data_IF_314171358504
#
_entry.id   IF_314171358504
#
_cell.length_a   1.000
_cell.length_b   1.000
_cell.length_c   1.000
_cell.angle_alpha   90.00
_cell.angle_beta   90.00
_cell.angle_gamma   90.00
#
_symmetry.space_group_name_H-M   'P 1'
#
loop_
_entity.id
_entity.type
_entity.pdbx_description
1 polymer ?
#
# COMPACT_ATOMS: atom_id res chain seq x y z
N UNK A 1 6.59 -6.90 -25.33
CA UNK A 1 5.24 -8.02 -24.15
C UNK A 1 4.08 -7.51 -24.34
N UNK A 2 2.78 -8.31 -24.57
CA UNK A 2 1.59 -7.92 -24.52
C UNK A 2 0.67 -7.00 -23.07
N UNK A 3 0.82 -5.57 -23.24
CA UNK A 3 0.16 -4.58 -21.85
C UNK A 3 -0.20 -5.58 -21.28
N UNK A 4 -0.13 -5.44 -19.81
CA UNK A 4 -0.93 -5.86 -18.96
C UNK A 4 -2.42 -5.23 -18.51
N UNK A 5 -3.46 -5.57 -18.23
CA UNK A 5 -4.30 -5.34 -17.70
C UNK A 5 -4.52 -5.49 -16.51
N UNK A 6 -4.67 -4.61 -15.56
CA UNK A 6 -4.85 -5.28 -13.78
C UNK A 6 -6.95 -4.65 -14.01
N UNK A 7 -7.73 -5.25 -13.03
CA UNK A 7 -8.74 -5.56 -12.48
C UNK A 7 -8.83 -4.94 -11.14
N UNK A 8 -8.50 -4.03 -10.92
CA UNK A 8 -8.74 -3.59 -9.21
C UNK A 8 -10.34 -3.83 -9.26
N UNK A 9 -10.41 -4.75 -8.07
CA UNK A 9 -11.89 -5.08 -7.58
C UNK A 9 -11.75 -4.92 -6.12
N UNK A 10 -13.36 -4.57 -5.84
CA UNK A 10 -13.38 -4.60 -4.40
C UNK A 10 -15.14 -4.63 -4.35
N UNK A 11 -15.80 -5.46 -3.52
CA UNK A 11 -17.41 -5.82 -3.31
C UNK A 11 -17.74 -5.31 -1.66
N UNK A 12 -18.77 -4.82 -1.98
CA UNK A 12 -19.77 -5.14 -0.83
C UNK A 12 -20.59 -6.54 0.01
N UNK A 13 -20.36 -6.82 0.63
CA UNK A 13 -21.42 -8.11 0.98
C UNK A 13 -22.33 -7.92 1.79
N UNK A 14 -23.20 -9.18 2.11
CA UNK A 14 -23.90 -9.25 2.99
C UNK A 14 -23.42 -10.01 4.58
N UNK A 15 -22.36 -9.79 4.89
CA UNK A 15 -21.19 -10.35 6.18
C UNK A 15 -20.14 -10.57 5.38
N UNK A 16 -19.56 -11.34 6.14
CA UNK A 16 -17.89 -11.88 5.96
C UNK A 16 -17.74 -13.23 5.55
N UNK A 17 -19.25 -14.18 5.86
CA UNK A 17 -18.41 -15.74 5.37
C UNK A 17 -19.42 -16.04 3.76
N UNK A 18 -18.07 -16.08 2.89
CA UNK A 18 -18.62 -16.31 1.65
C UNK A 18 -19.30 -17.50 1.27
N UNK A 19 -19.76 -18.38 2.04
CA UNK A 19 -20.39 -19.73 2.43
C UNK A 19 -21.68 -19.37 2.35
N UNK A 20 -21.98 -18.02 3.11
CA UNK A 20 -23.43 -18.06 3.84
C UNK A 20 -23.65 -16.87 3.46
N UNK A 21 -22.67 -15.93 3.17
CA UNK A 21 -23.38 -14.74 3.20
C UNK A 21 -23.11 -14.19 1.10
N UNK A 22 -23.38 -13.07 0.74
CA UNK A 22 -24.01 -12.82 -0.58
C UNK A 22 -23.30 -11.38 -0.79
N UNK A 23 -22.51 -11.50 -2.05
CA UNK A 23 -22.09 -10.08 -2.63
C UNK A 23 -23.41 -9.13 -2.75
N UNK A 24 -23.97 -7.98 -2.62
CA UNK A 24 -24.64 -7.19 -3.05
C UNK A 24 -24.16 -5.59 -3.77
N UNK A 25 -23.12 -5.44 -4.14
CA UNK A 25 -22.31 -4.60 -5.13
C UNK A 25 -21.27 -5.64 -5.25
N UNK A 26 -20.60 -4.69 -6.44
CA UNK A 26 -19.77 -5.68 -7.15
C UNK A 26 -18.89 -3.84 -7.91
N UNK A 27 -17.54 -3.66 -7.30
CA UNK A 27 -16.76 -2.75 -8.13
C UNK A 27 -15.55 -3.57 -8.77
N UNK A 28 -15.53 -2.63 -10.22
CA UNK A 28 -13.89 -3.11 -10.87
C UNK A 28 -14.09 -1.73 -11.56
N UNK A 29 -12.04 -1.16 -11.60
CA UNK A 29 -11.70 -0.56 -12.27
C UNK A 29 -10.57 -0.83 -13.25
N UNK A 30 -10.17 -0.85 -14.45
CA UNK A 30 -9.30 -1.59 -15.11
C UNK A 30 -8.31 -0.26 -15.47
N UNK A 31 -7.06 -1.18 -15.38
CA UNK A 31 -5.77 0.26 -15.39
C UNK A 31 -5.19 -0.72 -16.82
N UNK A 32 -4.59 0.18 -17.71
CA UNK A 32 -4.17 -0.21 -18.56
C UNK A 32 -2.79 0.88 -18.97
N UNK A 33 -1.58 0.59 -19.38
CA UNK A 33 -0.41 1.52 -19.49
C UNK A 33 -0.68 2.52 -18.56
N UNK A 34 -0.35 2.04 -17.21
CA UNK A 34 -0.32 3.15 -15.93
C UNK A 34 -1.68 4.08 -15.97
N UNK A 35 -2.93 4.08 -16.87
CA UNK A 35 -3.85 4.81 -16.12
C UNK A 35 -5.01 4.17 -15.82
N UNK A 36 -5.95 4.37 -15.12
CA UNK A 36 -7.53 4.03 -14.98
C UNK A 36 -8.26 4.18 -16.87
N UNK A 37 -8.70 3.19 -17.29
CA UNK A 37 -9.27 3.19 -18.19
C UNK A 37 -10.60 3.30 -18.73
N UNK A 38 -11.22 2.36 -17.58
CA UNK A 38 -12.50 1.84 -17.38
C UNK A 38 -13.07 2.17 -16.13
N UNK A 39 -14.07 2.38 -15.59
CA UNK A 39 -15.14 1.84 -14.26
C UNK A 39 -16.36 0.53 -14.69
N UNK A 40 -16.04 -0.07 -13.57
CA UNK A 40 -17.84 -0.94 -14.12
C UNK A 40 -18.13 -1.10 -12.55
N UNK A 41 -19.42 -0.94 -12.58
CA UNK A 41 -20.30 -0.77 -11.16
C UNK A 41 -21.51 -1.73 -11.07
N UNK A 42 -21.67 -2.52 -9.99
CA UNK A 42 -23.33 -2.99 -10.35
C UNK A 42 -23.83 -3.70 -8.91
N UNK A 43 -25.02 -2.99 -8.10
CA UNK A 43 -25.28 -2.98 -7.40
C UNK A 43 -26.30 -4.99 -7.73
N UNK A 44 -26.03 -5.85 -6.49
CA UNK A 44 -26.90 -7.09 -6.65
C UNK A 44 -27.75 -7.69 -5.87
N UNK A 45 -29.00 -8.27 -6.12
CA UNK A 45 -29.84 -8.99 -5.39
C UNK A 45 -29.12 -9.79 -4.06
N UNK A 46 -29.36 -10.03 -3.40
CA UNK A 46 -28.63 -11.08 -2.22
C UNK A 46 -29.49 -12.11 -2.39
N UNK A 47 -30.70 -12.40 -2.86
CA UNK A 47 -31.77 -12.94 -2.55
C UNK A 47 -32.42 -13.10 -1.05
N UNK A 48 -31.55 -12.07 0.34
CA UNK A 48 -31.55 -12.01 1.28
C UNK A 48 -31.96 -10.97 2.02
N UNK A 49 -32.75 -10.34 3.21
CA UNK A 49 -32.83 -8.98 3.71
C UNK A 49 -31.30 -9.04 3.99
N UNK A 50 -30.87 -7.59 3.86
CA UNK A 50 -29.44 -6.84 4.30
C UNK A 50 -30.25 -6.50 6.03
N UNK A 51 -28.85 -7.02 6.37
CA UNK A 51 -28.70 -6.64 7.90
C UNK A 51 -28.90 -5.02 8.25
N UNK A 52 -29.46 -4.53 9.21
CA UNK A 52 -29.16 -2.93 9.43
C UNK A 52 -28.22 -2.23 9.45
N UNK A 53 -26.79 -3.38 10.30
CA UNK A 53 -25.49 -3.18 10.19
C UNK A 53 -24.66 -2.94 8.98
N UNK A 54 -25.17 -3.80 8.65
CA UNK A 54 -24.78 -3.69 6.77
C UNK A 54 -25.00 -2.55 5.91
N UNK A 55 -26.30 -2.31 5.85
CA UNK A 55 -26.88 -0.93 5.36
C UNK A 55 -26.25 0.25 6.05
N UNK A 56 -26.11 0.37 7.54
CA UNK A 56 -24.83 1.48 8.40
C UNK A 56 -23.95 1.70 7.04
N UNK A 57 -23.17 0.63 7.03
CA UNK A 57 -21.65 0.46 7.04
C UNK A 57 -21.64 0.71 5.49
N UNK A 58 -22.54 0.19 4.88
CA UNK A 58 -22.27 0.66 2.97
C UNK A 58 -22.90 1.25 2.58
N UNK A 59 -24.11 1.85 3.50
CA UNK A 59 -25.29 2.76 2.54
C UNK A 59 -26.24 2.05 1.60
N UNK A 60 -25.58 0.81 1.16
CA UNK A 60 -26.57 -0.41 0.40
C UNK A 60 -27.79 -0.80 1.11
N UNK A 61 -29.16 0.10 0.88
CA UNK A 61 -30.51 -0.44 1.54
C UNK A 61 -31.09 -1.62 0.65
N UNK A 62 -32.11 -2.45 1.85
CA UNK A 62 -32.50 -3.53 0.76
C UNK A 62 -33.50 -2.89 -0.31
N UNK A 63 -34.26 -1.65 -0.09
CA UNK A 63 -35.01 -0.59 -0.94
C UNK A 63 -34.30 -0.43 -2.75
N UNK A 64 -32.48 0.00 -2.46
CA UNK A 64 -31.78 0.20 -3.16
C UNK A 64 -31.77 -0.99 -4.06
N UNK A 65 -31.14 -2.21 -3.61
CA UNK A 65 -31.15 -3.53 -4.52
C UNK A 65 -32.10 -4.39 -4.65
N UNK A 66 -33.60 -3.56 -4.45
CA UNK A 66 -34.68 -4.67 -5.04
C UNK A 66 -34.85 -4.81 -6.27
N UNK A 67 -34.81 -4.09 -6.80
CA UNK A 67 -34.44 -4.04 -8.91
C UNK A 67 -33.14 -4.96 -9.02
N UNK A 68 -32.04 -4.99 -8.71
CA UNK A 68 -30.80 -5.27 -9.13
C UNK A 68 -30.96 -6.55 -9.47
N UNK A 69 -30.16 -7.37 -10.26
CA UNK A 69 -29.83 -8.52 -10.89
C UNK A 69 -29.27 -9.43 -9.71
N UNK A 70 -29.77 -10.50 -9.84
CA UNK A 70 -29.25 -11.69 -9.30
C UNK A 70 -27.65 -11.89 -9.50
N UNK A 71 -26.85 -12.39 -8.87
CA UNK A 71 -25.58 -12.64 -9.19
C UNK A 71 -25.49 -13.63 -9.96
N UNK A 72 -25.89 -14.77 -10.30
CA UNK A 72 -26.27 -15.54 -11.31
C UNK A 72 -26.88 -15.04 -12.64
N UNK A 73 -27.48 -13.50 -13.08
CA UNK A 73 -27.37 -12.92 -14.17
C UNK A 73 -26.16 -12.27 -14.43
N UNK A 74 -25.46 -12.02 -13.73
CA UNK A 74 -24.09 -11.08 -13.85
C UNK A 74 -22.72 -11.97 -13.86
N UNK A 75 -22.90 -12.94 -13.73
CA UNK A 75 -21.60 -14.04 -13.38
C UNK A 75 -20.92 -14.00 -14.53
N UNK A 76 -21.27 -13.92 -15.80
CA UNK A 76 -20.70 -14.65 -16.76
C UNK A 76 -19.96 -13.26 -17.21
N UNK A 77 -20.88 -12.33 -17.10
CA UNK A 77 -20.48 -10.73 -17.11
C UNK A 77 -19.27 -10.57 -16.61
N UNK A 78 -19.12 -10.91 -15.30
CA UNK A 78 -18.01 -10.72 -14.55
C UNK A 78 -17.16 -11.94 -14.82
N UNK A 79 -17.05 -12.94 -14.41
CA UNK A 79 -16.25 -13.72 -14.73
C UNK A 79 -14.73 -13.04 -16.60
N UNK A 80 -15.65 -13.35 -17.28
CA UNK A 80 -15.38 -12.23 -18.77
C UNK A 80 -14.77 -11.18 -18.29
N UNK A 81 -15.20 -10.34 -17.78
CA UNK A 81 -14.53 -8.98 -17.28
C UNK A 81 -13.03 -9.37 -16.61
N UNK A 82 -13.13 -10.18 -15.76
CA UNK A 82 -11.78 -10.25 -15.12
C UNK A 82 -10.80 -11.63 -15.85
N UNK A 83 -11.23 -12.03 -17.29
CA UNK A 83 -10.96 -13.24 -17.40
C UNK A 83 -9.32 -12.30 -18.39
N UNK A 84 -8.54 -13.22 -18.32
CA UNK A 84 -7.14 -12.49 -18.75
C UNK A 84 -6.43 -11.41 -18.13
N UNK A 85 -7.04 -11.05 -16.73
CA UNK A 85 -6.49 -9.82 -16.02
C UNK A 85 -5.52 -10.36 -14.65
N UNK A 86 -4.75 -9.47 -13.69
CA UNK A 86 -4.20 -8.91 -12.98
C UNK A 86 -5.51 -8.79 -12.17
N UNK A 87 -5.60 -9.25 -11.03
CA UNK A 87 -6.28 -9.49 -9.98
C UNK A 87 -5.94 -8.45 -8.75
N UNK A 88 -6.21 -7.72 -8.53
CA UNK A 88 -6.24 -6.23 -7.40
C UNK A 88 -6.92 -6.17 -6.96
N UNK A 89 -6.88 -6.00 -5.38
CA UNK A 89 -7.63 -5.41 -4.32
C UNK A 89 -6.80 -5.00 -3.06
N UNK A 90 -7.73 -4.27 -2.26
CA UNK A 90 -7.09 -3.97 -0.92
C UNK A 90 -7.20 -5.03 0.28
N UNK A 91 -6.79 -5.96 0.35
CA UNK A 91 -6.66 -7.35 1.14
C UNK A 91 -7.74 -8.36 0.57
N UNK A 92 -6.77 -8.69 -0.80
CA UNK A 92 -7.04 -9.49 -1.98
C UNK A 92 -7.96 -10.66 -1.15
N UNK A 93 -7.25 -11.57 -0.45
CA UNK A 93 -7.63 -12.43 0.01
C UNK A 93 -9.67 -12.56 0.63
N UNK A 94 -9.95 -11.49 0.81
CA UNK A 94 -11.40 -11.55 1.17
C UNK A 94 -12.52 -11.81 -0.43
N UNK A 95 -12.13 -10.79 -1.41
CA UNK A 95 -12.80 -10.37 -2.31
C UNK A 95 -12.68 -11.32 -3.46
N UNK A 96 -11.32 -11.80 -3.61
CA UNK A 96 -10.79 -13.06 -4.56
C UNK A 96 -11.63 -14.71 -3.96
N UNK A 97 -11.46 -14.28 -2.70
CA UNK A 97 -12.43 -16.18 -2.46
C UNK A 97 -13.84 -15.66 -2.08
N UNK A 98 -14.36 -14.44 -1.83
CA UNK A 98 -15.86 -14.40 -2.00
C UNK A 98 -16.43 -14.62 -2.95
N UNK A 99 -15.54 -14.15 -4.58
CA UNK A 99 -16.15 -13.60 -5.52
C UNK A 99 -16.10 -14.94 -6.35
N UNK A 100 -15.14 -15.94 -6.03
CA UNK A 100 -14.81 -17.44 -6.15
C UNK A 100 -15.98 -18.33 -5.82
N UNK A 101 -16.51 -18.13 -4.90
CA UNK A 101 -17.53 -18.70 -4.39
C UNK A 101 -18.67 -18.29 -4.70
N UNK A 102 -19.23 -17.06 -4.85
CA UNK A 102 -20.31 -16.77 -6.10
C UNK A 102 -20.34 -17.77 -7.07
N UNK A 103 -19.01 -17.08 -7.75
CA UNK A 103 -18.87 -17.89 -9.15
C UNK A 103 -19.23 -19.38 -9.15
N UNK A 104 -18.66 -19.96 -8.42
CA UNK A 104 -18.87 -21.73 -8.30
C UNK A 104 -20.30 -21.74 -7.72
N UNK A 105 -20.78 -21.20 -6.93
CA UNK A 105 -22.25 -21.20 -7.02
C UNK A 105 -23.18 -21.21 -8.01
N UNK A 106 -22.71 -20.64 -8.72
CA UNK A 106 -23.33 -20.33 -10.26
C UNK A 106 -23.13 -21.19 -11.23
N UNK A 107 -22.34 -22.32 -11.02
CA UNK A 107 -21.81 -23.28 -12.15
C UNK A 107 -20.21 -22.58 -12.70
N UNK A 108 -20.50 -21.60 -12.74
CA UNK A 108 -18.88 -21.20 -13.41
C UNK A 108 -17.38 -21.71 -12.97
N UNK A 109 -16.35 -21.82 -13.40
CA UNK A 109 -14.98 -21.94 -12.71
C UNK A 109 -14.33 -21.47 -12.06
N UNK A 110 -13.86 -21.37 -10.68
CA UNK A 110 -13.29 -20.43 -10.42
C UNK A 110 -12.51 -19.87 -11.02
N UNK A 111 -12.26 -18.44 -10.79
CA UNK A 111 -10.55 -17.66 -10.93
C UNK A 111 -9.35 -18.06 -11.05
N UNK A 112 -8.77 -18.37 -11.95
CA UNK A 112 -7.45 -18.81 -11.52
C UNK A 112 -6.21 -17.46 -12.44
N UNK A 113 -6.44 -16.78 -11.90
CA UNK A 113 -5.67 -15.28 -12.47
C UNK A 113 -4.91 -14.67 -11.22
N UNK A 114 -3.47 -14.17 -11.96
CA UNK A 114 -2.85 -13.69 -10.82
C UNK A 114 -2.88 -12.45 -10.24
N UNK A 115 -3.11 -12.90 -8.58
CA UNK A 115 -3.36 -11.53 -7.70
C UNK A 115 -2.41 -10.59 -6.97
N UNK A 116 -3.06 -9.02 -6.55
CA UNK A 116 -1.79 -8.65 -6.07
C UNK A 116 -2.62 -7.79 -5.09
N UNK A 117 -1.92 -8.04 -3.78
CA UNK A 117 -2.91 -7.17 -2.29
C UNK A 117 -2.02 -5.93 -2.16
N UNK A 118 -2.79 -4.86 -2.55
CA UNK A 118 -2.39 -3.42 -2.25
C UNK A 118 -2.11 -3.12 -0.34
N UNK A 119 -2.83 -3.90 0.24
CA UNK A 119 -1.96 -3.42 1.23
C UNK A 119 -0.65 -4.52 1.49
N UNK A 120 0.25 -5.26 1.36
CA UNK A 120 1.17 -5.80 1.18
C UNK A 120 2.17 -4.58 0.60
N UNK A 121 1.89 -4.10 -0.80
CA UNK A 121 2.82 -3.44 -1.52
C UNK A 121 2.85 -1.84 -0.28
N UNK A 122 1.65 -1.95 0.08
CA UNK A 122 1.65 -0.31 0.84
C UNK A 122 2.49 -0.40 1.71
N UNK A 123 2.52 -1.60 2.78
CA UNK A 123 3.67 -2.15 3.93
C UNK A 123 4.70 -2.24 3.59
N UNK A 124 4.97 -2.22 2.19
CA UNK A 124 6.12 -2.75 1.77
C UNK A 124 6.99 -0.90 1.32
N UNK A 125 6.18 -0.32 0.59
CA UNK A 125 6.45 1.15 -0.25
C UNK A 125 6.25 2.27 0.42
N UNK A 126 5.06 2.23 2.09
CA UNK A 126 4.88 3.04 2.54
C UNK A 126 5.25 3.38 4.10
N UNK A 127 5.97 2.55 4.65
CA UNK A 127 5.73 1.87 5.35
C UNK A 127 6.10 3.32 6.63
N UNK A 128 6.09 4.38 6.23
CA UNK A 128 5.74 5.93 7.46
C UNK A 128 4.33 6.00 7.96
N UNK A 129 3.54 4.96 6.71
CA UNK A 129 2.13 5.46 7.08
C UNK A 129 1.94 4.65 8.04
N UNK A 130 0.90 5.69 9.01
CA UNK A 130 0.45 4.72 10.76
C UNK A 130 -0.59 3.66 10.82
N UNK A 131 -1.27 3.52 9.43
CA UNK A 131 -2.39 3.01 9.09
C UNK A 131 -2.63 2.45 7.37
N UNK A 132 -2.79 0.69 7.28
CA UNK A 132 -3.15 0.36 5.92
C UNK A 132 -4.51 0.42 6.01
N UNK A 133 -5.60 0.97 6.00
CA UNK A 133 -6.83 0.89 5.92
C UNK A 133 -7.07 1.71 4.74
N UNK A 134 -7.71 1.41 3.80
CA UNK A 134 -8.00 2.51 2.36
C UNK A 134 -8.73 3.39 2.82
N UNK A 135 -9.47 4.00 3.80
CA UNK A 135 -9.64 5.50 4.04
C UNK A 135 -8.65 5.88 4.81
N UNK A 136 -7.85 5.51 5.73
CA UNK A 136 -6.84 6.37 6.22
C UNK A 136 -5.34 6.81 5.10
N UNK A 137 -5.42 5.66 4.51
CA UNK A 137 -4.15 5.87 3.14
C UNK A 137 -4.78 6.86 2.37
N UNK A 138 -6.03 6.98 1.68
CA UNK A 138 -6.75 7.73 1.21
C UNK A 138 -6.35 9.19 1.68
N UNK A 139 -6.91 9.39 2.54
CA UNK A 139 -6.89 10.64 3.89
C UNK A 139 -5.02 11.39 3.43
N UNK A 140 -4.09 10.44 4.20
CA UNK A 140 -3.12 10.93 4.42
C UNK A 140 -2.10 10.78 2.79
N UNK A 141 -3.05 10.64 1.82
CA UNK A 141 -2.12 10.13 0.08
C UNK A 141 -3.02 11.21 -0.40
N UNK A 142 -3.75 12.20 0.43
CA UNK A 142 -4.67 12.97 -0.73
C UNK A 142 -5.65 12.78 -1.64
N UNK A 143 -5.93 11.37 -1.70
CA UNK A 143 -6.90 10.78 -2.50
C UNK A 143 -8.10 11.59 -2.43
N UNK A 144 -8.83 11.52 -3.49
CA UNK A 144 -10.81 11.48 -3.30
C UNK A 144 -11.36 10.78 -3.13
N UNK A 145 -12.15 10.62 -2.05
CA UNK A 145 -12.74 9.21 -1.35
C UNK A 145 -13.89 9.17 -1.18
N UNK A 146 -14.85 9.54 -2.11
CA UNK A 146 -16.43 10.44 -2.11
C UNK A 146 -17.13 9.55 -1.14
N UNK A 147 -16.70 8.02 -1.11
CA UNK A 147 -18.16 7.70 -0.82
C UNK A 147 -17.45 5.71 -0.45
N UNK A 148 -16.47 6.07 0.84
CA UNK A 148 -16.10 5.24 1.70
C UNK A 148 -17.17 4.14 1.73
N UNK A 149 -16.93 2.32 1.56
CA UNK A 149 -18.07 1.32 2.10
C UNK A 149 -18.88 1.25 0.54
N UNK A 150 -18.68 1.79 -0.68
CA UNK A 150 -19.07 1.46 -1.75
C UNK A 150 -17.75 1.12 -2.84
N UNK A 151 -18.34 0.11 -3.61
CA UNK A 151 -17.06 -0.72 -4.10
C UNK A 151 -17.20 -0.16 -5.34
N UNK A 152 -17.46 0.77 -6.20
CA UNK A 152 -16.75 1.58 -7.24
C UNK A 152 -15.72 2.28 -6.45
N UNK A 153 -16.26 3.45 -5.67
CA UNK A 153 -15.07 4.48 -5.05
C UNK A 153 -14.21 3.51 -4.65
N UNK A 154 -14.32 2.21 -3.68
CA UNK A 154 -13.40 2.02 -2.82
C UNK A 154 -12.38 1.36 -4.18
N UNK A 155 -12.46 0.55 -5.30
CA UNK A 155 -12.17 0.15 -6.17
C UNK A 155 -11.16 1.08 -6.97
N UNK A 156 -11.80 2.58 -7.37
CA UNK A 156 -11.01 3.35 -7.85
C UNK A 156 -9.81 4.05 -6.94
N UNK A 157 -10.31 4.17 -5.63
CA UNK A 157 -8.56 4.72 -4.72
C UNK A 157 -8.30 3.55 -4.48
N UNK A 158 -7.99 2.12 -4.49
CA UNK A 158 -7.16 1.27 -5.10
C UNK A 158 -6.43 0.82 -6.16
N UNK A 159 -6.65 1.37 -6.93
CA UNK A 159 -6.54 1.75 -8.30
C UNK A 159 -5.24 2.93 -8.31
N UNK A 160 -5.97 4.05 -7.73
CA UNK A 160 -4.60 4.88 -7.17
C UNK A 160 -3.75 5.12 -6.71
N UNK A 161 -4.30 4.01 -5.61
CA UNK A 161 -3.14 3.52 -4.43
C UNK A 161 -1.89 2.54 -5.15
N UNK A 162 -2.50 1.50 -6.24
CA UNK A 162 -1.62 0.58 -7.46
C UNK A 162 -0.79 1.60 -7.96
N UNK A 163 -1.09 2.70 -8.41
CA UNK A 163 -0.52 3.62 -9.83
C UNK A 163 0.48 4.52 -8.59
N UNK A 164 0.02 5.06 -7.54
CA UNK A 164 0.91 5.84 -6.73
C UNK A 164 2.37 4.70 -5.92
N UNK A 165 1.75 3.38 -5.90
CA UNK A 165 3.22 2.76 -5.57
C UNK A 165 4.00 2.09 -6.15
N UNK A 166 3.64 2.17 -7.64
CA UNK A 166 4.31 1.72 -9.20
C UNK A 166 5.28 2.67 -9.18
N UNK A 167 4.51 4.56 -9.10
CA UNK A 167 5.39 5.53 -9.44
C UNK A 167 6.25 5.19 -8.30
N UNK A 168 6.50 5.26 -6.90
CA UNK A 168 7.38 5.35 -5.99
C UNK A 168 8.66 3.69 -5.91
N UNK A 169 8.09 3.12 -6.61
CA UNK A 169 9.01 1.93 -6.81
C UNK A 169 10.11 2.59 -7.69
N UNK A 170 9.37 3.03 -9.10
CA UNK A 170 10.49 3.39 -10.35
C UNK A 170 11.12 4.48 -10.31
N UNK A 171 10.97 5.51 -8.97
CA UNK A 171 11.72 6.62 -8.49
C UNK A 171 12.90 5.90 -7.65
N UNK A 172 12.70 4.50 -7.19
CA UNK A 172 13.88 3.65 -6.04
C UNK A 172 15.27 3.37 -7.15
N UNK A 173 16.12 3.99 -6.57
CA UNK A 173 17.14 3.04 -7.16
C UNK A 173 17.23 1.40 -7.49
N UNK A 174 17.72 0.96 -8.91
CA UNK A 174 17.36 -0.36 -9.35
C UNK A 174 18.28 -1.30 -8.20
N UNK A 175 19.05 -1.03 -7.10
CA UNK A 175 19.95 -1.82 -6.70
C UNK A 175 18.85 -2.26 -5.64
N UNK A 176 17.93 -0.95 -5.23
CA UNK A 176 17.38 -0.34 -3.97
C UNK A 176 16.13 -1.83 -4.05
N UNK A 177 15.70 -1.54 -5.21
CA UNK A 177 14.36 -2.18 -5.66
C UNK A 177 14.80 -3.97 -6.14
N UNK A 178 15.99 -4.25 -6.72
CA UNK A 178 16.30 -6.09 -6.35
C UNK A 178 16.25 -6.31 -4.82
N UNK A 179 16.67 -5.85 -3.83
CA UNK A 179 16.79 -6.09 -2.38
C UNK A 179 15.48 -6.63 -1.71
N UNK A 180 14.07 -5.13 -2.26
CA UNK A 180 12.90 -5.60 -1.99
C UNK A 180 12.21 -6.52 -2.55
N UNK A 181 12.40 -6.50 -4.15
CA UNK A 181 11.75 -8.29 -4.61
C UNK A 181 12.64 -8.99 -4.19
N UNK A 182 13.73 -9.39 -3.92
CA UNK A 182 14.16 -10.44 -2.95
C UNK A 182 13.41 -10.84 -1.83
N UNK A 183 13.62 -10.28 -1.23
CA UNK A 183 12.88 -10.45 0.42
C UNK A 183 11.17 -10.19 0.11
N UNK A 184 10.71 -9.28 -0.48
CA UNK A 184 9.21 -9.61 -1.04
C UNK A 184 8.86 -11.55 -1.37
N UNK A 185 9.40 -12.23 -1.54
CA UNK A 185 9.53 -13.41 -2.07
C UNK A 185 8.05 -14.51 -1.31
N UNK A 186 8.05 -13.65 -0.35
CA UNK A 186 6.98 -14.75 0.69
C UNK A 186 5.50 -13.78 1.18
N UNK A 187 5.30 -12.87 -0.21
CA UNK A 187 3.86 -12.12 -0.47
C UNK A 187 3.28 -13.34 -0.70
N UNK A 188 2.07 -12.78 -0.07
CA UNK A 188 0.84 -13.49 -0.62
C UNK A 188 0.72 -13.02 -2.74
N UNK A 189 0.01 -14.45 -2.97
CA UNK A 189 -0.77 -14.78 -4.20
C UNK A 189 1.08 -13.56 -5.21
N UNK A 190 0.48 -12.90 -5.92
CA UNK A 190 1.52 -13.15 -7.05
C UNK A 190 2.02 -11.31 -6.78
N UNK A 191 1.86 -10.82 -5.49
CA UNK A 191 2.44 -9.53 -5.04
C UNK A 191 3.68 -9.54 -5.56
N UNK A 192 4.79 -10.03 -5.19
CA UNK A 192 6.33 -10.34 -5.11
C UNK A 192 6.11 -10.14 -6.82
N UNK A 193 5.93 -10.89 -7.52
CA UNK A 193 5.78 -11.07 -8.82
C UNK A 193 5.27 -9.54 -10.20
N UNK A 194 4.75 -8.80 -8.87
CA UNK A 194 4.66 -7.25 -9.36
C UNK A 194 5.80 -6.80 -9.06
N UNK A 195 6.50 -6.95 -8.51
CA UNK A 195 7.29 -6.15 -7.91
C UNK A 195 8.51 -6.37 -8.51
N UNK A 196 8.72 -7.67 -8.74
CA UNK A 196 9.95 -8.13 -9.83
C UNK A 196 9.50 -7.72 -11.57
N UNK A 197 8.49 -7.58 -11.68
CA UNK A 197 7.74 -6.59 -12.81
C UNK A 197 8.43 -5.26 -13.12
N UNK A 198 8.24 -4.76 -12.09
CA UNK A 198 9.06 -3.07 -12.21
C UNK A 198 9.94 -3.19 -12.95
N UNK A 199 10.88 -3.88 -11.64
CA UNK A 199 12.25 -3.95 -11.94
C UNK A 199 12.66 -4.67 -12.92
N UNK A 200 12.31 -5.46 -13.80
CA UNK A 200 12.68 -5.75 -14.84
C UNK A 200 12.69 -4.80 -16.32
N UNK A 201 11.58 -4.01 -16.17
CA UNK A 201 11.03 -2.47 -17.03
C UNK A 201 11.97 -2.06 -16.73
N UNK A 202 12.39 -1.41 -15.64
CA UNK A 202 13.53 0.00 -14.94
C UNK A 202 14.93 -1.03 -15.38
N UNK A 203 15.28 -2.19 -15.70
CA UNK A 203 16.44 -2.93 -16.14
C UNK A 203 16.62 -2.40 -17.92
N UNK A 204 15.43 -2.72 -18.46
CA UNK A 204 15.49 -2.52 -19.63
C UNK A 204 15.79 -1.39 -20.12
N UNK A 205 15.48 0.00 -19.30
CA UNK A 205 15.64 1.79 -19.22
C UNK A 205 16.59 2.13 -18.12
N UNK A 206 17.77 1.86 -17.71
CA UNK A 206 18.20 1.90 -16.34
C UNK A 206 18.87 3.68 -16.51
N UNK A 207 18.50 4.32 -15.38
CA UNK A 207 18.45 5.41 -15.17
C UNK A 207 19.75 5.69 -14.52
N UNK A 208 20.84 6.47 -14.49
CA UNK A 208 21.80 6.68 -13.75
C UNK A 208 21.20 6.92 -12.19
N UNK A 209 22.25 6.93 -11.38
CA UNK A 209 22.15 6.68 -10.07
C UNK A 209 22.33 8.00 -9.41
N UNK A 210 21.69 8.64 -9.07
CA UNK A 210 21.70 9.95 -8.08
C UNK A 210 22.51 10.30 -7.99
N UNK A 211 23.04 11.56 -7.90
CA UNK A 211 24.76 11.81 -7.60
C UNK A 211 24.70 11.74 -6.08
N UNK A 212 23.37 12.08 -5.27
CA UNK A 212 24.02 12.02 -3.64
C UNK A 212 23.53 10.85 -3.46
N UNK A 213 23.59 9.75 -3.74
CA UNK A 213 23.31 8.59 -3.20
C UNK A 213 24.73 7.74 -3.57
N UNK A 214 25.33 6.68 -2.89
CA UNK A 214 26.02 5.54 -2.64
C UNK A 214 26.01 4.49 -2.76
N UNK A 215 26.63 3.45 -3.20
CA UNK A 215 26.55 2.12 -2.77
C UNK A 215 27.20 1.79 -1.82
N UNK A 216 26.47 0.57 -0.78
CA UNK A 216 27.27 0.83 0.30
C UNK A 216 26.85 -1.16 0.93
N UNK A 217 27.85 -1.65 0.98
CA UNK A 217 27.26 -3.34 0.44
C UNK A 217 25.85 -3.48 0.01
N UNK A 218 25.60 -3.55 -1.27
CA UNK A 218 24.57 -3.55 -1.67
C UNK A 218 23.50 -2.79 -1.68
N UNK A 219 23.61 -1.56 -0.61
CA UNK A 219 22.19 -0.25 -0.72
C UNK A 219 22.94 0.61 -1.01
N UNK A 220 21.68 1.07 -1.58
CA UNK A 220 21.91 2.49 -1.60
C UNK A 220 21.71 3.45 -1.06
N UNK A 221 22.63 4.48 -0.42
CA UNK A 221 22.84 5.43 1.11
C UNK A 221 22.23 6.73 0.80
N UNK A 222 22.11 7.96 1.36
CA UNK A 222 22.29 8.97 0.70
C UNK A 222 24.02 9.28 1.34
N UNK A 223 24.48 10.21 0.55
CA UNK A 223 25.94 10.34 0.91
C UNK A 223 25.31 11.52 1.74
N UNK A 224 26.63 11.26 2.60
CA UNK A 224 26.31 12.12 4.18
C UNK A 224 27.41 13.05 3.80
N UNK A 225 27.08 14.68 3.59
CA UNK A 225 27.94 15.73 3.62
C UNK A 225 28.35 15.87 5.32
N UNK A 226 29.49 15.22 5.53
CA UNK A 226 30.39 15.73 6.40
C UNK A 226 30.84 16.93 6.19
N UNK A 227 30.08 18.03 7.59
CA UNK A 227 30.23 19.70 6.99
C UNK A 227 31.98 18.92 8.38
N UNK A 228 33.06 18.97 7.41
CA UNK A 228 34.19 19.09 8.31
C UNK A 228 34.30 19.98 9.24
N UNK A 229 33.87 19.85 10.23
CA UNK A 229 34.37 20.86 11.37
C UNK A 229 35.62 20.94 10.84
N UNK A 230 36.04 21.97 10.82
CA UNK A 230 37.16 22.67 11.26
C UNK A 230 37.39 22.72 12.59
N UNK A 231 38.90 21.44 12.79
CA UNK A 231 39.21 21.42 14.05
C UNK A 231 39.21 22.80 14.92
N UNK A 232 38.12 22.90 15.82
CA UNK A 232 37.99 23.74 16.76
C UNK A 232 39.35 23.70 17.14
N UNK A 233 40.64 24.20 17.10
CA UNK A 233 41.76 24.49 18.11
C UNK A 233 41.24 24.57 19.34
N UNK A 234 41.47 23.90 20.38
CA UNK A 234 41.20 24.03 21.59
C UNK A 234 42.16 24.68 22.15
N UNK A 235 43.05 25.50 21.33
CA UNK A 235 44.35 25.60 21.77
C UNK A 235 44.35 26.91 22.73
N UNK A 236 44.84 26.28 24.21
CA UNK A 236 45.26 26.98 25.00
C UNK A 236 44.33 27.14 26.45
N UNK A 237 43.00 26.69 25.94
CA UNK A 237 41.49 26.83 27.30
C UNK A 237 41.97 25.56 28.39
N UNK A 238 42.57 26.14 29.39
CA UNK A 238 42.59 25.36 30.60
C UNK A 238 41.37 25.66 31.02
N UNK A 239 40.76 24.32 31.10
CA UNK A 239 39.09 24.59 32.04
C UNK A 239 39.70 24.58 33.66
N UNK A 240 38.86 25.60 34.26
CA UNK A 240 38.09 26.53 34.97
C UNK A 240 39.06 25.60 36.42
N UNK A 241 39.67 25.07 36.89
CA UNK A 241 40.22 24.29 37.96
C UNK A 241 39.23 24.83 39.47
N UNK A 242 38.84 26.04 39.66
CA UNK A 242 37.83 27.03 40.59
C UNK A 242 37.12 26.30 40.77
N UNK A 243 36.49 25.92 42.01
CA UNK A 243 34.34 26.04 41.86
C UNK A 243 33.57 27.03 41.30
N UNK A 244 34.14 28.12 41.52
CA UNK A 244 33.65 29.23 41.19
C UNK A 244 33.59 29.64 39.89
N UNK A 245 34.37 28.87 39.11
CA UNK A 245 34.42 29.27 37.58
C UNK A 245 34.18 28.23 36.95
N UNK A 246 33.63 27.04 37.38
CA UNK A 246 32.81 25.85 36.54
C UNK A 246 31.35 26.07 36.98
N UNK A 247 31.18 26.50 38.28
CA UNK A 247 29.43 27.15 38.47
C UNK A 247 29.78 27.75 37.60
N UNK A 248 30.07 29.13 37.01
CA UNK A 248 30.39 30.11 36.23
C UNK A 248 30.24 29.60 34.45
N UNK A 249 30.70 28.52 34.37
CA UNK A 249 30.72 28.04 33.56
C UNK A 249 29.31 27.03 33.05
N UNK A 250 28.67 26.20 33.82
CA UNK A 250 28.00 25.05 33.84
C UNK A 250 26.39 25.63 34.35
N UNK A 251 26.57 26.71 34.61
CA UNK A 251 25.16 27.35 36.01
C UNK A 251 25.22 26.60 37.50
N UNK A 252 24.72 27.42 38.09
CA UNK A 252 24.31 27.03 39.03
C UNK A 252 23.56 25.96 39.62
N UNK A 253 22.32 25.42 38.70
CA UNK A 253 21.63 24.35 39.00
C UNK A 253 22.25 22.90 38.18
N UNK A 254 23.32 22.51 37.81
CA UNK A 254 23.90 21.38 37.56
C UNK A 254 24.87 20.78 38.79
N UNK A 255 24.03 19.90 38.72
CA UNK A 255 24.88 18.53 40.29
C UNK A 255 26.19 18.22 39.73
N UNK A 256 27.37 18.72 40.13
CA UNK A 256 28.61 18.16 40.07
C UNK A 256 28.25 16.50 40.26
N UNK A 257 29.01 15.39 39.75
CA UNK A 257 29.22 14.22 39.70
C UNK A 257 30.48 13.56 39.89
N UNK A 258 30.78 12.88 41.19
CA UNK A 258 32.63 12.84 40.89
C UNK A 258 33.26 12.23 39.95
N UNK A 259 32.68 12.04 39.07
CA UNK A 259 33.24 10.80 37.95
C UNK A 259 33.24 12.09 36.48
N UNK A 260 32.65 13.23 36.42
CA UNK A 260 32.74 13.84 35.45
C UNK A 260 34.10 15.10 35.82
N UNK A 261 34.56 15.22 36.96
CA UNK A 261 35.76 15.88 37.75
C UNK A 261 36.80 15.08 37.18
N UNK A 262 36.80 14.11 37.12
CA UNK A 262 37.87 13.09 36.40
C UNK A 262 37.65 13.28 35.01
N UNK A 263 37.25 12.98 34.22
CA UNK A 263 36.87 13.13 32.61
C UNK A 263 37.80 14.96 31.99
N UNK A 264 37.55 15.85 33.60
CA UNK A 264 38.33 17.22 33.10
C UNK A 264 39.33 17.83 33.84
N UNK A 265 39.77 16.79 34.75
CA UNK A 265 41.54 16.76 34.76
C UNK A 265 42.00 16.45 34.10
#
# INVERSE_FOLDING_TARGET
MKPRTYAVVDIETTGTNPKEDRIIQFGCVMIESGRITSRFSIDIHPGRKISKQIQHLTGITNQRVQKAPYFEDVAQTIYNLLADTIFVAHNIYFDYNFLNHELMRCGLPSLKIPGIDTVELAQIFLPTEPSFRLADLSESLGFIHENPHQADSDAEVTGQLLLLIEERMRKLPIITLEQIARLSRHTGMDTSRFIYHVLEEMKEKPEPLDPSLEIVDGLALQKKEVELFTSVHYGERTYPRKKQAKEKMFGKTLMYRKEQNRLMN
#
